data_IF_311192196711
#
_entry.id   IF_311192196711
#
_cell.length_a   1.000
_cell.length_b   1.000
_cell.length_c   1.000
_cell.angle_alpha   90.00
_cell.angle_beta   90.00
_cell.angle_gamma   90.00
#
_symmetry.space_group_name_H-M   'P 1'
#
loop_
_entity.id
_entity.type
_entity.pdbx_description
1 polymer ?
#
# COMPACT_ATOMS: atom_id res chain seq x y z
N UNK A 1 25.72 -10.59 -2.95
CA UNK A 1 24.44 -10.41 -2.31
C UNK A 1 23.25 -10.72 -3.40
N UNK A 2 22.82 -11.61 -4.27
CA UNK A 2 21.76 -12.03 -4.87
C UNK A 2 20.56 -11.93 -3.81
N UNK A 3 19.44 -11.53 -4.84
CA UNK A 3 17.93 -10.99 -4.23
C UNK A 3 17.23 -11.33 -5.65
N UNK A 4 16.25 -12.49 -4.67
CA UNK A 4 15.20 -13.16 -5.79
C UNK A 4 13.70 -13.10 -5.09
N UNK A 5 12.62 -12.80 -5.69
CA UNK A 5 11.37 -12.57 -5.27
C UNK A 5 10.62 -13.52 -6.15
N UNK A 6 9.92 -14.48 -5.62
CA UNK A 6 9.12 -15.29 -6.14
C UNK A 6 7.29 -15.09 -5.77
N UNK A 7 7.35 -14.68 -6.66
CA UNK A 7 5.72 -14.24 -6.87
C UNK A 7 4.91 -15.11 -8.06
N UNK A 8 4.18 -15.98 -6.79
CA UNK A 8 2.26 -16.78 -7.55
C UNK A 8 1.59 -15.64 -7.18
N UNK A 9 0.22 -15.71 -8.68
CA UNK A 9 -0.61 -15.27 -9.00
C UNK A 9 -1.46 -16.20 -8.99
N UNK A 10 -2.85 -16.52 -8.40
CA UNK A 10 -3.91 -17.95 -8.44
C UNK A 10 -4.82 -16.91 -9.53
N UNK A 11 -5.24 -17.51 -10.01
CA UNK A 11 -6.64 -17.22 -11.00
C UNK A 11 -7.49 -16.32 -10.37
N UNK A 12 -7.96 -16.30 -8.37
CA UNK A 12 -8.86 -15.93 -8.30
C UNK A 12 -8.56 -14.74 -6.66
N UNK A 13 -6.69 -13.79 -7.88
CA UNK A 13 -6.79 -12.37 -6.85
C UNK A 13 -6.15 -12.58 -5.91
N UNK A 14 -5.70 -14.07 -5.20
CA UNK A 14 -4.62 -14.59 -4.28
C UNK A 14 -3.22 -14.47 -4.64
N UNK A 15 -2.08 -13.76 -4.03
CA UNK A 15 -1.63 -13.59 -4.47
C UNK A 15 -0.37 -14.08 -3.29
N UNK A 16 0.99 -14.96 -3.88
CA UNK A 16 1.91 -15.65 -2.98
C UNK A 16 3.04 -15.05 -3.14
N UNK A 17 4.17 -14.95 -2.23
CA UNK A 17 4.93 -14.21 -2.08
C UNK A 17 6.32 -14.30 -1.33
N UNK A 18 7.60 -15.53 -2.03
CA UNK A 18 8.79 -15.42 -1.15
C UNK A 18 10.00 -14.93 -1.78
N UNK A 19 10.58 -14.57 -0.19
CA UNK A 19 12.05 -13.56 -1.11
C UNK A 19 13.24 -14.48 -0.44
N UNK A 20 14.39 -14.92 -1.00
CA UNK A 20 15.33 -15.35 -0.91
C UNK A 20 16.51 -14.36 -0.90
N UNK A 21 17.24 -14.18 0.09
CA UNK A 21 18.59 -13.47 -0.04
C UNK A 21 19.64 -14.23 0.04
N UNK A 22 20.50 -14.60 -1.20
CA UNK A 22 21.87 -15.58 -1.31
C UNK A 22 21.46 -17.22 -1.17
N UNK A 23 20.05 -17.34 -2.03
CA UNK A 23 19.52 -19.20 -1.50
C UNK A 23 19.25 -19.07 -0.15
N UNK A 24 18.56 -18.37 0.55
CA UNK A 24 17.81 -18.46 2.24
C UNK A 24 16.78 -17.66 1.86
N UNK A 25 15.40 -18.41 2.08
CA UNK A 25 14.35 -17.71 2.18
C UNK A 25 14.82 -16.73 3.65
N UNK A 26 13.78 -15.76 3.65
CA UNK A 26 13.59 -14.61 4.61
C UNK A 26 12.21 -14.04 4.78
N UNK A 27 11.86 -13.64 6.39
CA UNK A 27 10.39 -13.28 6.42
C UNK A 27 10.79 -11.67 6.13
N UNK A 28 9.44 -11.28 5.32
CA UNK A 28 9.62 -9.91 5.07
C UNK A 28 8.25 -9.19 5.41
N UNK A 29 8.12 -8.14 5.13
CA UNK A 29 6.64 -7.11 4.91
C UNK A 29 6.02 -7.26 4.19
N UNK A 30 5.23 -7.34 3.39
CA UNK A 30 4.37 -6.93 2.07
C UNK A 30 3.94 -6.08 2.23
N UNK A 31 3.91 -4.77 1.12
CA UNK A 31 3.14 -4.01 1.48
C UNK A 31 2.66 -4.39 -0.55
N UNK A 32 1.16 -3.93 -0.70
CA UNK A 32 0.26 -4.16 -1.88
C UNK A 32 -0.23 -2.88 -1.96
N UNK A 33 -0.11 -2.42 -3.62
CA UNK A 33 -1.07 -1.68 -3.98
C UNK A 33 -1.62 -1.75 -5.45
N UNK A 34 -2.51 -2.66 -4.98
CA UNK A 34 -3.58 -2.96 -6.24
C UNK A 34 -5.16 -2.04 -6.08
N UNK A 35 -5.15 -1.05 -7.39
CA UNK A 35 -5.84 -0.35 -7.32
C UNK A 35 -7.19 -1.13 -8.34
N UNK A 36 -6.81 -2.20 -8.95
CA UNK A 36 -7.68 -2.81 -9.66
C UNK A 36 -8.51 -4.19 -8.72
N UNK A 37 -8.20 -4.23 -7.28
CA UNK A 37 -9.21 -5.19 -6.28
C UNK A 37 -10.29 -4.54 -6.49
N UNK A 38 -10.70 -3.07 -6.75
CA UNK A 38 -12.07 -2.12 -6.64
C UNK A 38 -12.16 -1.86 -5.31
N UNK A 39 -11.83 -0.54 -4.89
CA UNK A 39 -12.00 -0.18 -3.64
C UNK A 39 -13.26 1.25 -3.70
N UNK A 40 -13.54 1.55 -2.66
CA UNK A 40 -14.20 3.05 -2.50
C UNK A 40 -12.71 3.81 -2.12
N UNK A 41 -13.18 4.72 -2.27
CA UNK A 41 -11.80 5.84 -1.83
C UNK A 41 -11.49 5.68 -0.70
N UNK A 42 -12.13 5.97 0.48
CA UNK A 42 -12.29 6.15 2.06
C UNK A 42 -11.48 4.57 2.10
N UNK A 43 -11.56 3.49 1.68
CA UNK A 43 -10.76 2.38 1.90
C UNK A 43 -9.42 2.21 1.45
N UNK A 44 -9.01 2.51 0.48
CA UNK A 44 -8.35 2.90 0.02
C UNK A 44 -6.72 3.56 0.19
N UNK A 45 -7.57 4.94 0.95
CA UNK A 45 -6.89 5.96 1.87
C UNK A 45 -6.75 4.98 3.21
N UNK A 46 -7.30 4.86 3.60
CA UNK A 46 -7.48 3.74 5.54
C UNK A 46 -6.38 3.12 4.85
N UNK A 47 -6.36 1.98 4.23
CA UNK A 47 -5.47 0.82 4.08
C UNK A 47 -3.76 1.84 3.79
N UNK A 48 -4.04 2.53 3.05
CA UNK A 48 -3.03 3.13 2.59
C UNK A 48 -2.03 3.89 3.51
N UNK A 49 -2.82 4.58 3.96
CA UNK A 49 -2.34 5.00 5.83
C UNK A 49 -1.86 3.96 6.55
N UNK A 50 -2.42 3.04 6.59
CA UNK A 50 -2.10 2.13 7.79
C UNK A 50 -0.53 1.81 7.10
N UNK A 51 -0.32 1.49 6.08
CA UNK A 51 0.66 1.01 5.15
C UNK A 51 2.02 1.98 5.47
N UNK A 52 1.58 3.08 4.97
CA UNK A 52 2.72 4.48 5.19
C UNK A 52 2.78 4.45 6.95
N UNK A 53 2.16 4.16 7.77
CA UNK A 53 2.29 4.15 9.80
C UNK A 53 3.56 3.47 9.75
N UNK A 54 2.91 1.83 9.38
CA UNK A 54 4.35 0.80 9.58
C UNK A 54 5.41 0.57 8.38
N UNK A 55 5.32 1.51 7.37
CA UNK A 55 6.40 1.25 6.73
C UNK A 55 7.39 1.99 6.99
N UNK A 56 8.93 1.47 6.55
CA UNK A 56 10.38 1.98 6.62
C UNK A 56 9.82 3.77 5.83
N UNK A 57 10.66 4.77 5.77
CA UNK A 57 10.66 5.93 5.38
C UNK A 57 10.80 6.06 4.13
N UNK A 58 11.61 5.03 3.72
CA UNK A 58 11.47 4.75 1.85
C UNK A 58 11.02 4.27 1.16
N UNK A 59 9.65 3.27 1.70
CA UNK A 59 8.70 2.80 1.63
C UNK A 59 7.38 3.33 1.74
N UNK A 60 7.35 4.36 2.50
CA UNK A 60 6.21 4.89 3.25
C UNK A 60 6.18 6.03 1.95
N UNK A 61 7.15 7.02 1.26
CA UNK A 61 7.63 7.54 0.23
C UNK A 61 6.70 7.27 -0.77
N UNK A 62 7.22 5.63 -1.08
CA UNK A 62 6.51 5.04 -2.34
C UNK A 62 5.04 5.04 -2.40
N UNK A 63 4.76 4.50 -1.28
CA UNK A 63 3.16 4.17 -0.90
C UNK A 63 2.16 5.52 -1.39
N UNK A 64 2.93 6.49 -0.25
CA UNK A 64 2.02 7.71 -0.61
C UNK A 64 1.96 8.22 -1.96
N UNK A 65 3.11 8.50 -2.70
CA UNK A 65 2.75 8.22 -3.70
C UNK A 65 2.31 7.94 -5.06
N UNK A 66 2.11 6.32 -4.91
CA UNK A 66 1.47 5.36 -5.39
C UNK A 66 -0.26 5.86 -5.32
N UNK A 67 -0.57 6.13 -3.83
CA UNK A 67 -1.53 6.13 -3.41
C UNK A 67 -2.38 7.19 -4.19
N UNK A 68 -1.70 8.49 -4.48
CA UNK A 68 -2.47 9.43 -4.92
C UNK A 68 -2.43 9.55 -6.29
N UNK A 69 -2.03 8.70 -7.28
CA UNK A 69 -1.98 8.28 -8.76
C UNK A 69 -3.80 8.13 -9.22
N UNK A 70 -3.86 8.70 -10.25
CA UNK A 70 -5.53 8.31 -10.92
C UNK A 70 -5.55 7.26 -11.31
N UNK A 71 -6.71 6.73 -10.63
CA UNK A 71 -7.32 5.15 -10.72
C UNK A 71 -8.38 5.27 -11.00
N UNK A 72 -8.81 4.71 -12.61
CA UNK A 72 -10.43 4.34 -13.27
C UNK A 72 -11.08 3.47 -12.33
N UNK A 73 -10.27 2.27 -11.11
CA UNK A 73 -10.79 1.36 -10.49
C UNK A 73 -11.33 1.48 -8.88
N UNK A 74 -10.65 3.08 -8.49
CA UNK A 74 -11.18 2.94 -7.09
C UNK A 74 -12.30 4.27 -7.15
N UNK A 75 -13.39 3.50 -6.49
CA UNK A 75 -14.70 3.79 -6.69
C UNK A 75 -14.65 5.31 -5.52
N UNK A 76 -15.20 7.09 -6.14
CA UNK A 76 -15.60 7.91 -5.46
C UNK A 76 -13.97 8.47 -5.65
N UNK A 77 -12.81 7.97 -6.44
CA UNK A 77 -11.65 8.68 -5.78
C UNK A 77 -12.07 10.32 -6.66
N UNK A 78 -11.50 11.54 -5.89
CA UNK A 78 -11.35 12.18 -6.07
C UNK A 78 -10.80 13.03 -6.81
N UNK A 79 -11.15 13.87 -8.41
CA UNK A 79 -10.72 14.31 -9.37
C UNK A 79 -8.93 15.41 -8.96
N UNK A 80 -9.50 15.96 -7.68
CA UNK A 80 -8.56 16.98 -7.50
C UNK A 80 -7.20 16.40 -6.63
N UNK A 81 -6.17 16.74 -7.29
CA UNK A 81 -4.56 15.91 -6.17
C UNK A 81 -4.71 16.61 -5.01
N UNK A 82 -5.23 17.72 -4.78
CA UNK A 82 -5.11 18.61 -3.35
C UNK A 82 -5.58 18.24 -2.46
N UNK A 83 -7.15 17.75 -3.01
CA UNK A 83 -7.99 16.96 -2.36
C UNK A 83 -7.59 15.35 -1.91
N UNK A 84 -6.91 14.63 -3.06
CA UNK A 84 -6.06 13.23 -2.34
C UNK A 84 -5.30 13.26 -1.35
N UNK A 85 -4.66 14.70 -1.61
CA UNK A 85 -3.11 14.95 -0.49
C UNK A 85 -3.89 15.04 1.09
N UNK A 86 -5.13 15.80 0.44
CA UNK A 86 -5.77 16.16 2.12
C UNK A 86 -5.78 15.14 2.85
N UNK A 87 -7.47 14.28 2.10
CA UNK A 87 -7.71 12.92 2.82
C UNK A 87 -6.73 11.75 2.97
N UNK A 88 -5.42 11.68 2.16
CA UNK A 88 -4.11 11.04 2.67
C UNK A 88 -4.11 11.27 3.93
N UNK A 89 -3.45 12.33 3.97
CA UNK A 89 -2.93 13.55 5.55
C UNK A 89 -3.90 12.93 6.88
N UNK A 90 -5.40 13.74 5.86
CA UNK A 90 -6.28 13.09 7.34
C UNK A 90 -5.81 11.58 7.98
N UNK A 91 -6.40 10.33 7.10
CA UNK A 91 -6.36 9.57 7.41
C UNK A 91 -4.64 8.76 7.92
N UNK A 92 -3.76 9.62 7.47
CA UNK A 92 -2.46 9.16 8.73
C UNK A 92 -2.25 9.38 9.73
N UNK A 93 -2.81 10.61 9.36
CA UNK A 93 -2.98 11.16 11.42
C UNK A 93 -3.77 10.46 12.50
N UNK A 94 -5.04 10.37 11.54
CA UNK A 94 -6.08 9.21 12.11
C UNK A 94 -5.37 7.77 13.08
N UNK A 95 -4.55 7.18 12.25
CA UNK A 95 -3.91 6.29 12.29
C UNK A 95 -2.85 6.33 13.35
N UNK A 96 -1.68 7.25 12.83
CA UNK A 96 -1.17 7.39 14.40
C UNK A 96 -1.73 7.86 15.86
N UNK A 97 -2.96 8.44 15.60
CA UNK A 97 -3.66 8.55 16.71
C UNK A 97 -4.30 7.18 17.87
N UNK A 98 -4.15 6.08 16.44
CA UNK A 98 -4.55 4.64 16.90
C UNK A 98 -3.54 4.06 17.30
N UNK A 99 -2.43 4.14 17.07
CA UNK A 99 -1.24 3.32 17.41
C UNK A 99 -0.52 3.98 18.30
N UNK A 100 -0.93 5.19 19.27
CA UNK A 100 -0.41 5.65 20.50
C UNK A 100 -1.25 5.06 21.36
N UNK A 101 -0.36 4.42 22.35
CA UNK A 101 -0.91 4.05 23.76
C UNK A 101 -1.82 5.04 24.49
#
# INVERSE_FOLDING_TARGET
MRVELFHDRSPDYECGMQLFIDGAQVTFTEYSIDPGAGHYWHDWIASRAYDIVHASPAVAALIRQEALLDSPYIDGMPHDMTQRERDLADAIEHQRAQTCP
#
